data_IF_137505094178
#
_entry.id   IF_137505094178
#
_cell.length_a   1.000
_cell.length_b   1.000
_cell.length_c   1.000
_cell.angle_alpha   90.00
_cell.angle_beta   90.00
_cell.angle_gamma   90.00
#
_symmetry.space_group_name_H-M   'P 1'
#
loop_
_entity.id
_entity.type
_entity.pdbx_description
1 polymer ?
#
# COMPACT_ATOMS: atom_id res chain seq x y z
N UNK A 1 -12.55 22.64 5.10
CA UNK A 1 -11.21 22.71 4.81
C UNK A 1 -10.59 24.25 4.77
N UNK A 2 -9.18 24.56 5.48
CA UNK A 2 -8.97 25.87 5.26
C UNK A 2 -8.36 26.22 4.24
N UNK A 3 -8.08 26.93 3.14
CA UNK A 3 -7.95 27.19 2.13
C UNK A 3 -6.55 26.75 1.74
N UNK A 4 -5.56 26.98 2.82
CA UNK A 4 -4.04 26.75 2.61
C UNK A 4 -4.15 25.16 1.98
N UNK A 5 -5.10 23.88 3.01
CA UNK A 5 -5.00 22.63 2.71
C UNK A 5 -4.98 22.06 0.84
N UNK A 6 -5.88 23.10 0.59
CA UNK A 6 -6.32 22.83 -1.06
C UNK A 6 -4.56 23.04 -2.01
N UNK A 7 -4.07 23.65 -1.33
CA UNK A 7 -2.87 24.05 -2.27
C UNK A 7 -1.46 23.25 -1.85
N UNK A 8 -1.94 22.46 -0.72
CA UNK A 8 -0.59 21.13 0.16
C UNK A 8 -0.65 20.11 -1.26
N UNK A 9 0.98 20.44 -1.81
CA UNK A 9 1.50 19.74 -2.14
C UNK A 9 3.17 19.46 -1.95
N UNK A 10 3.30 17.87 -1.18
CA UNK A 10 4.52 18.20 -0.76
C UNK A 10 4.98 16.74 -0.91
N UNK A 11 6.34 16.54 -0.85
CA UNK A 11 7.11 14.94 -0.24
C UNK A 11 7.40 14.96 0.97
N UNK A 12 6.94 13.98 1.45
CA UNK A 12 7.11 14.01 3.24
C UNK A 12 8.23 13.54 3.44
N UNK A 13 8.90 13.05 4.37
CA UNK A 13 10.53 12.60 5.12
C UNK A 13 10.75 11.08 4.73
N UNK A 14 9.64 10.57 4.33
CA UNK A 14 9.33 9.23 3.31
C UNK A 14 9.29 8.94 2.09
N UNK A 15 9.55 9.93 1.36
CA UNK A 15 9.50 10.49 -0.51
C UNK A 15 7.98 10.02 -0.50
N UNK A 16 6.90 9.67 0.33
CA UNK A 16 5.74 9.53 -0.34
C UNK A 16 4.84 11.45 -0.67
N UNK A 17 4.77 11.60 -1.75
CA UNK A 17 3.67 12.87 -2.51
C UNK A 17 2.63 13.09 -1.79
N UNK A 18 2.28 13.96 -0.74
CA UNK A 18 1.25 14.13 -0.34
C UNK A 18 0.48 15.25 -1.08
N UNK A 19 -1.17 15.46 -1.43
CA UNK A 19 -2.19 16.14 -1.97
C UNK A 19 -3.42 16.09 -2.11
N UNK A 20 -4.20 16.71 -1.90
CA UNK A 20 -5.49 16.22 -1.69
C UNK A 20 -6.23 16.87 -2.71
N UNK A 21 -7.60 16.27 -3.07
CA UNK A 21 -8.44 16.67 -4.18
C UNK A 21 -9.50 17.82 -3.39
N UNK A 22 -10.28 17.98 -4.66
CA UNK A 22 -11.25 19.07 -4.38
C UNK A 22 -12.74 18.67 -2.76
N UNK A 23 -12.47 17.49 -2.64
CA UNK A 23 -13.18 16.88 -1.55
C UNK A 23 -12.22 17.08 -0.18
N UNK A 24 -11.00 17.06 -0.40
CA UNK A 24 -10.05 17.14 1.27
C UNK A 24 -9.66 15.73 1.07
N UNK A 25 -9.55 14.89 0.26
CA UNK A 25 -9.20 12.96 0.43
C UNK A 25 -8.05 13.33 -0.34
N UNK A 26 -6.99 12.41 0.12
CA UNK A 26 -5.60 12.11 -0.73
C UNK A 26 -5.94 10.90 -1.47
N UNK A 27 -5.34 10.90 -2.16
CA UNK A 27 -5.04 9.52 -3.12
C UNK A 27 -4.86 8.31 -2.40
N UNK A 28 -5.58 7.14 -2.09
CA UNK A 28 -5.64 5.84 -1.27
C UNK A 28 -4.47 5.35 -1.98
N UNK A 29 -3.32 5.21 -0.66
CA UNK A 29 -2.11 4.13 -0.74
C UNK A 29 -2.23 3.38 0.40
N UNK A 30 -1.98 1.56 -0.03
CA UNK A 30 -1.92 0.73 0.79
C UNK A 30 -0.70 -0.59 0.37
N UNK A 31 -0.40 -1.14 1.66
CA UNK A 31 0.32 -2.39 1.71
C UNK A 31 -0.50 -3.40 1.14
N UNK A 32 -0.39 -4.54 0.85
CA UNK A 32 -1.47 -5.68 0.49
C UNK A 32 -0.42 -6.73 1.73
N UNK A 33 -1.09 -6.86 2.53
CA UNK A 33 -0.22 -7.80 3.19
C UNK A 33 -0.48 -9.21 3.58
N UNK A 34 -0.09 -10.24 3.82
CA UNK A 34 0.09 -11.60 3.35
C UNK A 34 0.20 -12.20 4.96
N UNK A 35 -0.52 -12.95 5.86
CA UNK A 35 -0.71 -13.58 6.70
C UNK A 35 0.29 -14.56 6.87
N UNK A 36 1.42 -14.98 7.27
CA UNK A 36 2.27 -16.22 7.07
C UNK A 36 2.13 -16.47 8.40
N UNK A 37 2.81 -17.79 8.60
CA UNK A 37 3.28 -18.63 10.00
C UNK A 37 4.67 -18.06 10.39
N UNK A 38 4.90 -17.61 11.32
CA UNK A 38 6.52 -17.33 11.67
C UNK A 38 6.98 -18.62 12.17
N UNK A 39 8.54 -18.89 12.78
CA UNK A 39 8.65 -19.73 13.17
C UNK A 39 8.60 -20.22 14.11
N UNK A 40 8.30 -19.28 15.38
CA UNK A 40 7.35 -20.38 16.54
C UNK A 40 5.67 -20.14 16.70
N UNK A 41 5.37 -20.51 15.36
CA UNK A 41 3.76 -20.47 15.12
C UNK A 41 2.73 -19.43 15.39
N UNK A 42 3.61 -17.94 15.53
CA UNK A 42 3.06 -16.69 15.30
C UNK A 42 2.63 -16.22 14.23
N UNK A 43 1.69 -15.28 14.09
CA UNK A 43 1.42 -14.93 12.85
C UNK A 43 1.88 -13.62 12.43
N UNK A 44 2.66 -13.77 11.17
CA UNK A 44 3.78 -12.17 10.74
C UNK A 44 2.98 -11.72 9.54
N UNK A 45 3.06 -10.73 9.60
CA UNK A 45 1.96 -9.28 8.25
C UNK A 45 3.05 -9.34 7.63
N UNK A 46 3.41 -9.74 6.69
CA UNK A 46 4.57 -9.56 5.24
C UNK A 46 3.71 -8.90 4.22
N UNK A 47 4.32 -7.91 3.62
CA UNK A 47 4.25 -7.29 2.70
C UNK A 47 4.65 -7.81 1.75
N UNK A 48 3.32 -8.25 0.37
CA UNK A 48 3.56 -8.81 -0.59
C UNK A 48 3.26 -8.20 -2.17
N UNK A 49 2.96 -6.93 -1.86
CA UNK A 49 2.61 -6.10 -2.64
C UNK A 49 1.81 -4.93 -2.32
N UNK A 50 1.41 -3.80 -3.45
CA UNK A 50 1.04 -2.78 -2.74
C UNK A 50 -0.37 -2.30 -3.40
N UNK A 51 -1.36 -1.45 -3.28
CA UNK A 51 -2.47 -0.25 -4.10
C UNK A 51 -2.21 1.00 -3.80
N UNK A 52 -1.68 1.49 -5.58
CA UNK A 52 -1.46 2.64 -5.24
C UNK A 52 -2.58 3.18 -6.36
N UNK A 53 -3.74 4.04 -5.73
CA UNK A 53 -5.16 4.60 -6.56
C UNK A 53 -4.13 6.06 -7.50
N UNK A 54 -2.94 6.31 -7.26
CA UNK A 54 -2.04 7.29 -8.01
C UNK A 54 -2.17 7.01 -9.30
N UNK A 55 -1.77 5.71 -9.86
CA UNK A 55 -1.32 5.14 -11.11
C UNK A 55 -2.64 4.81 -11.88
N UNK A 56 -2.54 4.24 -12.93
CA UNK A 56 -3.20 4.20 -14.45
C UNK A 56 -4.12 3.03 -13.80
N UNK A 57 -5.19 3.13 -14.65
CA UNK A 57 -5.96 1.98 -14.46
C UNK A 57 -5.42 0.45 -14.82
N UNK A 58 -5.37 -0.22 -14.27
CA UNK A 58 -4.63 -1.75 -14.49
C UNK A 58 -3.15 -1.73 -13.52
N UNK A 59 -2.84 -0.70 -13.05
CA UNK A 59 -1.03 -1.12 -13.18
C UNK A 59 -1.35 -0.32 -11.39
N UNK A 60 -2.83 -0.08 -10.31
CA UNK A 60 -2.63 0.36 -9.40
C UNK A 60 -2.60 -0.85 -8.65
N UNK A 61 -2.19 -2.00 -8.56
CA UNK A 61 -2.45 -3.20 -7.83
C UNK A 61 -1.46 -4.28 -8.75
N UNK A 62 -0.48 -4.35 -7.58
CA UNK A 62 0.93 -5.10 -7.49
C UNK A 62 1.25 -6.15 -6.95
N UNK A 63 1.43 -7.31 -7.31
CA UNK A 63 1.78 -8.48 -5.99
C UNK A 63 3.11 -8.86 -6.37
N UNK A 64 4.00 -8.97 -5.55
CA UNK A 64 5.31 -10.45 -5.74
C UNK A 64 4.45 -11.80 -5.33
N UNK A 65 4.24 -12.50 -6.12
CA UNK A 65 3.85 -13.54 -5.98
C UNK A 65 4.58 -14.45 -5.52
N UNK A 66 5.95 -14.15 -5.69
CA UNK A 66 7.23 -15.15 -5.12
C UNK A 66 7.05 -14.55 -3.28
N UNK A 67 6.63 -14.20 -3.13
CA UNK A 67 6.50 -14.04 -1.58
C UNK A 67 5.25 -13.99 -0.78
N UNK A 68 4.03 -14.63 -1.82
CA UNK A 68 3.18 -15.10 -1.29
C UNK A 68 3.29 -16.59 -0.88
N UNK A 69 2.44 -17.12 0.68
CA UNK A 69 2.55 -18.33 1.65
C UNK A 69 1.18 -18.33 1.39
N UNK A 70 1.13 -19.52 0.83
CA UNK A 70 -0.88 -19.98 0.73
C UNK A 70 -0.31 -21.44 1.95
N UNK A 71 -1.52 -21.96 1.77
CA UNK A 71 -1.88 -22.76 2.95
C UNK A 71 -1.24 -23.88 2.80
N UNK A 72 -0.53 -24.64 3.99
CA UNK A 72 0.23 -25.82 3.86
C UNK A 72 1.61 -25.36 2.87
N UNK A 73 2.65 -23.87 3.57
CA UNK A 73 3.78 -23.18 2.69
C UNK A 73 3.38 -23.56 1.14
N UNK A 74 3.02 -23.82 0.47
CA UNK A 74 3.01 -23.16 -0.50
C UNK A 74 2.93 -22.43 -1.42
N UNK A 75 3.95 -21.91 -2.31
CA UNK A 75 4.57 -20.93 -3.14
C UNK A 75 4.18 -21.01 -4.59
N UNK A 76 4.03 -19.99 -5.23
CA UNK A 76 3.83 -19.62 -6.60
C UNK A 76 5.04 -19.47 -7.23
#
# INVERSE_FOLDING_TARGET
VVDYLKKVNFTSKVEENIWFDSTGATAPKYDVVNWQQGVDGEVQFKVVGYYDATLPTGQQFVLNTEDIVWVGEKRE
#
